data_IF_282726874146
#
_entry.id   IF_282726874146
#
_cell.length_a   1.000
_cell.length_b   1.000
_cell.length_c   1.000
_cell.angle_alpha   90.00
_cell.angle_beta   90.00
_cell.angle_gamma   90.00
#
_symmetry.space_group_name_H-M   'P 1'
#
loop_
_entity.id
_entity.type
_entity.pdbx_description
1 polymer ?
#
# COMPACT_ATOMS: atom_id res chain seq x y z
N UNK A 1 -28.38 12.63 -0.49
CA UNK A 1 -27.66 12.82 -2.27
C UNK A 1 -28.79 14.32 -2.19
N UNK A 2 -30.10 14.21 -1.90
CA UNK A 2 -30.71 15.82 -2.03
C UNK A 2 -30.57 16.79 -1.05
N UNK A 3 -29.89 16.42 0.10
CA UNK A 3 -29.20 17.34 1.32
C UNK A 3 -27.61 17.95 0.46
N UNK A 4 -27.02 17.27 -0.41
CA UNK A 4 -25.72 18.26 -0.97
C UNK A 4 -26.27 19.10 -1.91
N UNK A 5 -27.27 18.57 -2.67
CA UNK A 5 -27.88 19.47 -3.67
C UNK A 5 -28.71 20.76 -3.10
N UNK A 6 -29.09 20.79 -2.09
CA UNK A 6 -29.81 21.85 -1.38
C UNK A 6 -28.64 22.62 -0.29
N UNK A 7 -27.52 22.36 -0.17
CA UNK A 7 -26.68 22.79 0.16
C UNK A 7 -25.52 23.89 -0.86
N UNK A 8 -25.81 24.05 -1.89
CA UNK A 8 -25.03 24.48 -2.75
C UNK A 8 -23.78 23.90 -3.29
N UNK A 9 -23.46 22.63 -3.16
CA UNK A 9 -22.25 22.04 -3.00
C UNK A 9 -22.41 21.49 -4.67
N UNK A 10 -22.86 21.73 -5.51
CA UNK A 10 -23.26 21.64 -6.81
C UNK A 10 -21.69 21.10 -7.52
N UNK A 11 -20.92 20.52 -7.39
CA UNK A 11 -19.51 20.16 -8.09
C UNK A 11 -20.48 18.80 -8.58
N UNK A 12 -19.98 18.87 -10.16
CA UNK A 12 -20.98 17.93 -10.77
C UNK A 12 -19.60 16.19 -10.78
N UNK A 13 -20.30 15.37 -10.39
CA UNK A 13 -19.69 14.29 -10.88
C UNK A 13 -18.36 14.22 -12.07
N UNK A 14 -17.69 13.66 -11.94
CA UNK A 14 -16.64 13.61 -13.09
C UNK A 14 -17.12 12.50 -13.84
N UNK A 15 -17.16 12.91 -14.94
CA UNK A 15 -17.75 11.81 -16.44
C UNK A 15 -16.60 10.69 -16.27
N UNK A 16 -14.87 11.15 -16.08
CA UNK A 16 -14.48 9.73 -15.81
C UNK A 16 -13.19 10.37 -14.99
N UNK A 17 -11.98 9.49 -14.98
CA UNK A 17 -10.99 9.37 -13.73
C UNK A 17 -9.60 9.10 -15.04
N UNK A 18 -8.61 10.29 -14.49
CA UNK A 18 -7.23 10.07 -15.93
C UNK A 18 -6.15 10.46 -14.75
N UNK A 19 -5.09 10.04 -15.05
CA UNK A 19 -3.49 10.09 -14.66
C UNK A 19 -3.27 11.67 -15.72
N UNK A 20 -3.14 12.89 -15.40
CA UNK A 20 -2.87 13.90 -16.66
C UNK A 20 -1.09 14.21 -16.59
N UNK A 21 -0.49 13.74 -17.39
CA UNK A 21 0.81 13.60 -17.73
C UNK A 21 1.37 15.50 -18.57
N UNK A 22 1.09 16.19 -17.47
CA UNK A 22 1.48 18.22 -17.92
C UNK A 22 2.47 18.43 -18.73
N UNK A 23 2.90 18.98 -19.44
CA UNK A 23 3.96 19.52 -20.13
C UNK A 23 3.90 20.82 -19.86
N UNK A 24 4.74 21.28 -18.31
CA UNK A 24 4.20 22.76 -17.79
C UNK A 24 4.80 23.70 -19.09
N UNK A 25 5.27 23.94 -19.86
CA UNK A 25 5.94 24.90 -20.70
C UNK A 25 4.84 24.75 -22.12
N UNK A 26 3.71 24.14 -22.21
CA UNK A 26 2.69 23.63 -23.26
C UNK A 26 1.40 24.03 -22.51
N UNK A 27 1.33 24.29 -21.17
CA UNK A 27 -0.06 24.75 -20.28
C UNK A 27 -1.00 25.69 -20.99
N UNK A 28 -1.96 25.52 -21.57
CA UNK A 28 -2.84 26.12 -21.59
C UNK A 28 -4.26 26.32 -21.64
N UNK A 29 -4.79 26.77 -20.27
CA UNK A 29 -6.04 26.58 -19.70
C UNK A 29 -7.32 27.29 -20.83
N UNK A 30 -6.97 27.24 -21.90
CA UNK A 30 -7.99 27.86 -22.97
C UNK A 30 -8.20 26.53 -24.10
N UNK A 31 -7.07 25.65 -23.75
CA UNK A 31 -7.27 24.91 -25.11
C UNK A 31 -8.06 23.89 -25.31
N UNK A 32 -9.09 23.61 -26.45
CA UNK A 32 -10.12 23.11 -26.57
C UNK A 32 -10.33 21.01 -26.68
N UNK A 33 -9.16 20.87 -26.44
CA UNK A 33 -8.79 19.27 -26.63
C UNK A 33 -8.92 18.64 -24.88
N UNK A 34 -9.16 20.09 -23.78
CA UNK A 34 -9.39 19.27 -22.33
C UNK A 34 -7.73 18.96 -22.20
N UNK A 35 -6.91 18.26 -22.85
CA UNK A 35 -5.86 18.14 -22.16
C UNK A 35 -4.95 19.06 -21.53
N UNK A 36 -5.36 20.67 -22.39
CA UNK A 36 -4.44 21.78 -22.14
C UNK A 36 -2.85 21.64 -22.09
N UNK A 37 -2.65 21.14 -22.86
CA UNK A 37 -0.75 21.24 -23.16
C UNK A 37 -0.20 19.66 -22.58
N UNK A 38 -0.99 18.36 -21.71
CA UNK A 38 -0.81 17.17 -21.56
C UNK A 38 -1.31 16.14 -22.46
N UNK A 39 -1.16 15.01 -21.61
CA UNK A 39 -1.72 13.83 -21.79
C UNK A 39 -2.10 13.18 -21.11
N UNK A 40 -3.19 12.73 -21.49
CA UNK A 40 -4.28 12.21 -20.78
C UNK A 40 -4.26 10.59 -20.56
N UNK A 41 -4.33 10.33 -19.62
CA UNK A 41 -4.32 8.51 -19.38
C UNK A 41 -5.28 8.13 -18.62
N UNK A 42 -6.54 7.33 -19.43
CA UNK A 42 -7.67 7.14 -18.64
C UNK A 42 -7.59 5.97 -17.26
N UNK A 43 -8.34 6.60 -16.36
CA UNK A 43 -8.26 5.59 -15.46
C UNK A 43 -9.96 4.39 -15.13
N UNK A 44 -9.82 3.51 -14.99
CA UNK A 44 -10.98 2.65 -14.52
C UNK A 44 -11.73 3.27 -13.83
N UNK A 45 -11.08 3.70 -12.53
CA UNK A 45 -11.61 3.96 -11.55
C UNK A 45 -10.81 5.51 -10.88
N UNK A 46 -11.32 6.28 -9.45
CA UNK A 46 -10.45 7.01 -9.17
C UNK A 46 -9.00 6.62 -8.25
N UNK A 47 -7.97 7.59 -9.02
CA UNK A 47 -6.65 6.89 -8.60
C UNK A 47 -6.05 7.59 -7.45
N UNK A 48 -6.36 7.34 -6.27
CA UNK A 48 -6.34 8.24 -5.05
C UNK A 48 -4.41 8.27 -5.17
N UNK A 49 -3.87 7.32 -5.35
CA UNK A 49 -1.76 7.34 -5.13
C UNK A 49 -1.32 7.35 -6.30
N UNK A 50 -0.43 7.94 -6.85
CA UNK A 50 0.69 7.28 -7.77
C UNK A 50 2.29 6.82 -7.41
N UNK A 51 2.61 6.23 -8.08
CA UNK A 51 4.90 6.14 -7.42
C UNK A 51 4.97 6.18 -9.06
N UNK A 52 6.24 6.16 -8.68
CA UNK A 52 7.16 6.33 -10.45
C UNK A 52 8.76 5.28 -10.17
N UNK A 53 8.64 4.12 -11.01
CA UNK A 53 9.76 3.64 -10.75
C UNK A 53 10.91 4.13 -10.96
N UNK A 54 12.63 4.00 -10.93
CA UNK A 54 13.67 4.47 -11.10
C UNK A 54 13.92 5.02 -13.21
N UNK A 55 13.21 4.15 -13.95
CA UNK A 55 12.47 4.45 -15.63
C UNK A 55 11.88 5.10 -15.27
N UNK A 56 11.44 5.87 -14.74
CA UNK A 56 10.18 7.16 -14.29
C UNK A 56 8.90 6.55 -15.11
N UNK A 57 8.24 4.83 -14.91
CA UNK A 57 7.26 4.88 -15.13
C UNK A 57 5.96 4.75 -13.92
N UNK A 58 5.21 5.13 -14.93
CA UNK A 58 3.91 5.73 -13.35
C UNK A 58 3.20 4.04 -13.24
N UNK A 59 2.92 3.94 -11.68
CA UNK A 59 2.23 2.90 -11.43
C UNK A 59 1.34 3.82 -10.62
N UNK A 60 -0.17 2.98 -10.96
CA UNK A 60 -1.60 4.04 -10.47
C UNK A 60 -2.54 3.19 -10.00
N UNK A 61 -2.61 2.69 -8.47
CA UNK A 61 -3.54 2.27 -7.84
C UNK A 61 -4.86 2.43 -8.09
N UNK A 62 -6.02 2.10 -8.43
CA UNK A 62 -7.23 2.76 -8.47
C UNK A 62 -8.21 1.92 -7.60
N UNK A 63 -9.25 3.39 -6.74
CA UNK A 63 -10.52 3.03 -6.16
C UNK A 63 -11.09 2.13 -6.63
N UNK A 64 -11.69 0.65 -5.61
CA UNK A 64 -12.37 -0.49 -6.04
C UNK A 64 -12.14 -1.21 -7.25
N UNK A 65 -11.10 -1.13 -7.56
CA UNK A 65 -10.30 -2.16 -8.99
C UNK A 65 -9.33 -3.16 -8.66
N UNK A 66 -8.95 -3.88 -9.48
CA UNK A 66 -8.12 -4.76 -9.39
C UNK A 66 -7.08 -5.28 -10.03
N UNK A 67 -6.98 -4.08 -10.70
CA UNK A 67 -6.17 -3.59 -11.52
C UNK A 67 -5.03 -2.33 -11.39
N UNK A 68 -4.02 -2.05 -11.51
CA UNK A 68 -3.15 -1.05 -11.58
C UNK A 68 -3.08 -0.28 -13.21
N UNK A 69 -2.98 0.99 -13.51
CA UNK A 69 -2.78 1.73 -14.47
C UNK A 69 -1.43 1.52 -14.52
N UNK A 70 -0.53 1.20 -15.60
CA UNK A 70 0.47 1.33 -15.56
C UNK A 70 0.90 2.06 -16.96
N UNK A 71 1.88 3.01 -16.91
CA UNK A 71 2.19 4.01 -17.67
C UNK A 71 3.63 3.88 -18.31
N UNK A 72 3.77 2.78 -19.19
CA UNK A 72 5.50 3.20 -19.40
C UNK A 72 6.14 4.86 -20.23
N UNK A 73 7.35 5.41 -19.83
CA UNK A 73 7.19 6.66 -19.80
C UNK A 73 7.96 6.90 -21.11
N UNK A 74 8.79 6.07 -21.75
CA UNK A 74 9.61 5.96 -23.05
C UNK A 74 8.45 5.70 -24.47
N UNK A 75 7.41 4.79 -23.98
CA UNK A 75 6.26 4.38 -25.59
C UNK A 75 5.19 5.48 -25.21
N UNK A 76 4.86 5.65 -23.91
CA UNK A 76 3.91 7.03 -23.44
C UNK A 76 2.90 5.63 -23.85
N UNK A 77 2.77 4.52 -23.68
CA UNK A 77 1.53 3.89 -23.56
C UNK A 77 0.92 3.11 -21.99
N UNK A 78 -0.20 3.52 -22.02
CA UNK A 78 -0.96 2.73 -20.90
C UNK A 78 -1.42 1.48 -20.92
N UNK A 79 -1.25 0.59 -19.65
CA UNK A 79 -1.62 -0.95 -19.73
C UNK A 79 -2.45 -1.03 -18.64
N UNK A 80 -3.81 -1.42 -18.44
CA UNK A 80 -4.08 -2.34 -16.83
C UNK A 80 -3.59 -3.65 -16.57
N UNK A 81 -2.36 -3.69 -15.59
CA UNK A 81 -1.47 -4.13 -14.88
C UNK A 81 -2.85 -5.39 -13.92
N UNK A 82 -2.64 -6.70 -13.91
CA UNK A 82 -3.62 -7.71 -12.95
C UNK A 82 -2.49 -7.51 -11.88
N UNK A 83 -3.24 -7.56 -10.68
CA UNK A 83 -2.82 -7.67 -9.54
C UNK A 83 -3.44 -8.79 -8.86
N UNK A 84 -2.05 -9.86 -8.01
CA UNK A 84 -2.95 -10.76 -7.15
C UNK A 84 -3.54 -10.24 -6.07
N UNK A 85 -4.44 -11.16 -5.75
CA UNK A 85 -5.02 -11.14 -4.66
C UNK A 85 -4.81 -12.29 -3.49
N UNK A 86 -4.66 -12.22 -2.34
CA UNK A 86 -4.89 -13.43 -1.44
C UNK A 86 -5.96 -14.42 -1.85
N UNK A 87 -5.75 -15.65 -1.75
CA UNK A 87 -7.05 -16.74 -2.14
C UNK A 87 -8.01 -16.60 -0.84
N UNK A 88 -9.33 -16.78 -1.05
CA UNK A 88 -10.79 -17.09 -0.48
C UNK A 88 -10.57 -17.96 0.36
N UNK A 89 -10.04 -17.91 1.73
CA UNK A 89 -10.28 -19.26 2.41
C UNK A 89 -11.62 -19.24 2.76
N UNK A 90 -12.10 -20.55 3.17
CA UNK A 90 -13.78 -20.74 3.34
C UNK A 90 -13.72 -20.46 4.95
N UNK A 91 -12.51 -20.11 5.94
CA UNK A 91 -12.85 -20.08 7.52
C UNK A 91 -11.93 -18.78 7.60
N UNK A 92 -11.86 -17.79 6.22
CA UNK A 92 -11.32 -16.23 7.22
C UNK A 92 -12.72 -15.39 6.59
N UNK A 93 -14.04 -15.73 6.32
CA UNK A 93 -15.20 -14.99 5.88
C UNK A 93 -15.95 -14.43 7.10
N UNK A 94 -15.28 -14.38 8.59
CA UNK A 94 -15.82 -13.43 9.47
C UNK A 94 -15.21 -12.06 9.47
N UNK A 95 -15.44 -11.24 8.30
CA UNK A 95 -15.42 -9.85 7.71
C UNK A 95 -16.32 -9.31 9.08
N UNK A 96 -16.01 -8.02 9.80
CA UNK A 96 -16.93 -7.34 10.34
C UNK A 96 -17.96 -6.86 9.02
N UNK A 97 -18.98 -6.77 8.56
CA UNK A 97 -19.52 -6.19 7.57
C UNK A 97 -18.84 -4.58 7.74
N UNK A 98 -18.33 -4.26 6.21
CA UNK A 98 -17.88 -2.59 6.52
C UNK A 98 -19.02 -1.97 6.81
N UNK A 99 -18.41 -0.67 7.86
CA UNK A 99 -19.91 0.03 7.75
C UNK A 99 -19.82 0.94 6.85
N UNK A 100 -20.95 0.64 5.77
CA UNK A 100 -20.97 1.12 4.42
C UNK A 100 -21.31 0.03 3.37
N UNK A 101 -21.68 -1.40 3.71
CA UNK A 101 -22.88 -2.37 2.76
C UNK A 101 -23.97 -1.61 2.76
N UNK A 102 -24.32 -0.49 3.19
CA UNK A 102 -25.28 0.31 2.90
C UNK A 102 -25.32 1.35 2.06
N UNK A 103 -23.88 0.96 1.24
CA UNK A 103 -23.73 2.18 0.14
C UNK A 103 -23.99 1.74 -0.66
N UNK A 104 -25.18 1.36 -1.36
CA UNK A 104 -25.37 1.50 -3.18
C UNK A 104 -25.88 -0.16 -2.99
N UNK A 105 -27.30 -0.86 -2.53
CA UNK A 105 -27.96 -1.79 -3.48
C UNK A 105 -28.59 -0.50 -4.69
N UNK A 106 -28.15 0.63 -4.97
CA UNK A 106 -28.44 1.47 -6.60
C UNK A 106 -27.88 0.73 -7.46
N UNK A 107 -28.38 -0.27 -7.83
CA UNK A 107 -28.26 -0.62 -9.31
C UNK A 107 -28.82 0.24 -9.98
N UNK A 108 -28.37 1.50 -10.64
CA UNK A 108 -28.16 1.63 -11.91
C UNK A 108 -27.76 0.46 -13.39
N UNK A 109 -29.08 0.03 -13.83
CA UNK A 109 -28.55 -1.04 -14.91
C UNK A 109 -26.63 -0.44 -15.31
N UNK A 110 -25.93 -1.53 -14.82
CA UNK A 110 -24.75 -1.71 -15.22
C UNK A 110 -23.51 -2.12 -14.13
N UNK A 111 -23.86 -2.13 -12.97
CA UNK A 111 -23.03 -2.41 -12.25
C UNK A 111 -22.84 -3.93 -11.84
N UNK A 112 -21.57 -4.61 -12.45
CA UNK A 112 -20.94 -5.94 -12.55
C UNK A 112 -21.90 -6.38 -10.92
N UNK A 113 -22.42 -7.15 -10.23
CA UNK A 113 -22.99 -7.64 -9.19
C UNK A 113 -21.58 -8.33 -8.40
N UNK A 114 -21.60 -7.38 -7.13
CA UNK A 114 -20.52 -8.09 -5.95
C UNK A 114 -21.42 -9.21 -5.74
N UNK A 115 -21.42 -10.44 -5.78
CA UNK A 115 -21.74 -11.69 -5.19
C UNK A 115 -20.24 -12.20 -4.45
N UNK A 116 -20.98 -12.82 -2.95
CA UNK A 116 -19.98 -13.15 -2.62
C UNK A 116 -18.90 -13.11 -1.46
N UNK A 117 -19.11 -13.02 -0.34
CA UNK A 117 -18.52 -13.08 1.27
C UNK A 117 -16.74 -13.41 0.98
N UNK A 118 -16.18 -12.40 0.78
CA UNK A 118 -14.83 -12.08 0.56
C UNK A 118 -14.29 -11.06 0.31
N UNK A 119 -12.81 -10.48 0.96
CA UNK A 119 -11.95 -9.74 0.36
C UNK A 119 -12.52 -8.85 -0.49
N UNK A 120 -12.66 -7.68 -0.81
CA UNK A 120 -13.11 -6.89 -1.46
C UNK A 120 -11.78 -6.71 -2.53
N UNK A 121 -11.30 -7.13 -3.70
CA UNK A 121 -10.10 -6.69 -4.35
C UNK A 121 -10.15 -5.25 -5.02
N UNK A 122 -9.10 -4.80 -3.66
CA UNK A 122 -9.11 -3.27 -4.10
C UNK A 122 -7.57 -2.96 -3.71
N UNK A 123 -7.38 -2.44 -4.55
CA UNK A 123 -5.67 -1.86 -5.06
C UNK A 123 -5.70 -0.76 -4.09
N UNK A 124 -4.45 -0.45 -3.83
CA UNK A 124 -3.95 0.98 -2.88
C UNK A 124 -4.41 1.01 -1.47
N UNK A 125 -4.63 2.23 -1.14
CA UNK A 125 -3.97 3.09 -1.52
C UNK A 125 -2.78 3.35 -1.66
N UNK A 126 -1.72 2.68 -0.81
CA UNK A 126 -0.30 3.13 -0.52
C UNK A 126 0.23 2.53 -1.96
N UNK A 127 1.12 3.23 -2.79
CA UNK A 127 2.17 2.78 -3.86
C UNK A 127 3.12 3.44 -3.47
N UNK A 128 4.29 2.96 -3.12
CA UNK A 128 5.84 3.60 -3.45
C UNK A 128 6.73 2.67 -3.93
N UNK A 129 8.01 3.54 -4.17
CA UNK A 129 8.54 3.35 -4.38
C UNK A 129 9.92 3.07 -4.05
N UNK A 130 10.65 1.65 -3.90
CA UNK A 130 11.13 0.55 -2.60
C UNK A 130 13.07 1.70 -3.29
N UNK A 131 13.72 1.56 -2.95
CA UNK A 131 15.37 1.79 -3.14
C UNK A 131 16.13 1.05 -4.01
N UNK A 132 15.63 -0.21 -4.45
CA UNK A 132 16.04 -1.06 -5.30
C UNK A 132 15.12 -0.98 -6.73
N UNK A 133 14.24 0.15 -7.26
CA UNK A 133 13.59 0.59 -8.23
C UNK A 133 11.97 0.27 -8.08
N UNK A 134 12.16 -1.00 -6.87
CA UNK A 134 10.67 -1.84 -7.00
C UNK A 134 9.24 -1.44 -6.32
N UNK A 135 8.64 -1.47 -6.78
CA UNK A 135 7.26 -0.65 -6.88
C UNK A 135 6.51 -1.40 -5.53
N UNK A 136 6.25 -0.78 -4.60
CA UNK A 136 5.11 -1.93 -3.25
C UNK A 136 3.76 -1.14 -3.65
N UNK A 137 3.13 -2.41 -3.23
CA UNK A 137 1.24 -1.35 -2.82
C UNK A 137 0.80 -2.15 -1.67
N UNK A 138 0.24 -1.66 -1.21
CA UNK A 138 -0.60 -2.32 -0.49
C UNK A 138 -2.10 -2.69 -1.29
N UNK A 139 -2.74 -4.04 -0.21
CA UNK A 139 -3.99 -4.21 -0.91
C UNK A 139 -5.05 -3.78 0.20
N UNK A 140 -5.80 -2.65 0.34
CA UNK A 140 -6.56 -2.09 1.34
C UNK A 140 -7.80 -3.48 1.88
N UNK A 141 -7.98 -3.88 0.80
CA UNK A 141 -9.15 -5.25 0.68
C UNK A 141 -8.81 -5.85 1.95
N UNK A 142 -7.41 -6.41 1.92
CA UNK A 142 -6.61 -7.96 2.49
C UNK A 142 -6.39 -7.30 3.97
N UNK A 143 -5.67 -8.28 4.61
CA UNK A 143 -5.17 -8.68 5.83
C UNK A 143 -3.62 -8.75 5.75
N UNK A 144 -2.82 -7.58 5.79
CA UNK A 144 -1.77 -7.21 6.23
C UNK A 144 -0.84 -8.03 4.56
N UNK A 145 -1.20 -7.77 3.63
CA UNK A 145 -0.76 -8.31 2.44
C UNK A 145 0.10 -7.04 1.89
N UNK A 146 0.54 -7.10 0.52
CA UNK A 146 1.44 -6.10 -0.18
C UNK A 146 1.57 -6.82 -1.72
N UNK A 147 1.98 -6.62 -2.72
CA UNK A 147 2.35 -6.59 -4.24
C UNK A 147 3.11 -5.64 -4.57
N UNK A 148 4.33 -6.62 -5.47
CA UNK A 148 5.55 -6.05 -5.66
C UNK A 148 5.45 -5.92 -7.13
N UNK A 149 5.98 -4.81 -7.62
CA UNK A 149 6.28 -5.06 -9.14
C UNK A 149 7.92 -4.68 -9.52
N UNK A 150 8.26 -5.68 -10.04
CA UNK A 150 10.23 -5.74 -10.30
C UNK A 150 9.73 -4.45 -11.21
N UNK A 151 11.60 -4.10 -11.18
CA UNK A 151 11.70 -2.71 -12.56
C UNK A 151 11.62 -3.75 -13.76
N UNK A 152 12.14 -4.80 -13.70
CA UNK A 152 11.82 -6.00 -15.12
C UNK A 152 10.14 -6.27 -15.40
N UNK A 153 9.73 -5.37 -16.71
CA UNK A 153 8.24 -5.13 -16.91
C UNK A 153 7.91 -6.57 -17.23
N UNK A 154 9.12 -7.86 -17.80
CA UNK A 154 8.47 -9.03 -18.28
C UNK A 154 8.37 -10.03 -17.17
N UNK A 155 8.42 -9.56 -15.64
CA UNK A 155 7.93 -10.06 -14.60
C UNK A 155 6.82 -9.90 -14.22
N UNK A 156 6.15 -10.92 -14.06
CA UNK A 156 4.68 -10.73 -13.03
C UNK A 156 5.01 -9.81 -11.68
N UNK A 157 3.97 -9.76 -11.33
CA UNK A 157 3.94 -8.97 -9.88
C UNK A 157 3.55 -10.30 -8.99
N UNK A 158 4.80 -10.11 -7.45
CA UNK A 158 4.15 -10.86 -6.87
C UNK A 158 3.65 -10.39 -5.48
N UNK A 159 3.02 -11.62 -5.01
CA UNK A 159 1.92 -11.16 -3.38
C UNK A 159 3.06 -11.46 -2.27
N UNK A 160 2.98 -10.85 -1.39
CA UNK A 160 3.54 -10.92 -0.13
C UNK A 160 2.55 -11.02 1.01
N UNK A 161 2.07 -12.30 1.52
CA UNK A 161 0.87 -12.32 3.05
C UNK A 161 1.56 -11.86 4.06
N UNK A 162 1.85 -11.60 4.64
CA UNK A 162 2.45 -11.16 5.76
C UNK A 162 2.24 -11.56 7.26
N UNK A 163 0.52 -12.26 7.11
CA UNK A 163 -0.05 -12.48 8.38
C UNK A 163 -0.01 -11.64 9.17
N UNK A 164 -0.27 -11.97 10.72
CA UNK A 164 -0.01 -10.92 11.97
C UNK A 164 -0.86 -11.86 13.16
N UNK A 165 -0.81 -11.12 14.43
CA UNK A 165 -0.60 -11.61 15.46
C UNK A 165 -2.94 -11.51 15.86
N UNK A 166 -3.03 -12.78 16.47
CA UNK A 166 -4.66 -13.15 16.91
C UNK A 166 -5.44 -11.35 17.78
N UNK A 167 -4.37 -11.15 17.93
CA UNK A 167 -5.37 -10.11 18.78
C UNK A 167 -5.27 -8.89 17.53
N UNK A 168 -5.13 -8.80 16.84
CA UNK A 168 -5.17 -7.62 15.38
C UNK A 168 -5.89 -8.47 14.91
N UNK A 169 -7.28 -7.59 14.82
CA UNK A 169 -8.92 -8.19 13.85
C UNK A 169 -8.82 -7.75 12.57
N UNK A 170 -8.36 -6.66 12.02
CA UNK A 170 -7.84 -6.44 10.70
C UNK A 170 -6.36 -5.21 10.96
N UNK A 171 -5.77 -5.82 10.01
CA UNK A 171 -4.55 -4.76 9.31
C UNK A 171 -4.69 -4.10 7.75
N UNK A 172 -4.84 -3.37 8.14
CA UNK A 172 -5.59 -2.23 7.05
C UNK A 172 -4.38 -1.44 6.00
N UNK A 173 -3.60 -1.47 5.62
CA UNK A 173 -1.85 -1.12 5.02
C UNK A 173 -2.86 -0.14 4.46
N UNK A 174 -2.33 1.34 4.61
CA UNK A 174 -2.78 2.57 4.10
C UNK A 174 -1.68 3.85 3.45
N UNK A 175 -0.35 3.42 4.19
CA UNK A 175 0.74 3.72 3.55
C UNK A 175 2.05 2.84 4.21
N UNK A 176 2.95 3.60 3.46
CA UNK A 176 4.48 2.66 3.42
C UNK A 176 5.73 3.76 3.01
N UNK A 177 6.95 3.24 3.75
CA UNK A 177 7.65 4.15 3.61
C UNK A 177 9.13 2.55 3.46
N UNK A 178 10.03 3.06 3.36
CA UNK A 178 11.85 2.38 3.29
C UNK A 178 12.75 3.24 3.97
N UNK A 179 13.36 1.90 4.59
CA UNK A 179 15.05 2.28 4.48
C UNK A 179 15.49 1.10 4.05
N UNK A 180 16.96 1.25 3.53
CA UNK A 180 17.81 0.39 2.90
C UNK A 180 19.21 -0.30 3.63
N UNK A 181 19.19 -1.27 3.42
CA UNK A 181 20.27 -2.05 3.99
C UNK A 181 21.94 -1.21 4.47
N UNK A 182 21.87 -0.05 3.51
CA UNK A 182 23.22 0.74 3.81
C UNK A 182 23.46 1.02 5.25
N UNK A 183 22.65 0.95 5.91
CA UNK A 183 22.50 0.96 6.86
C UNK A 183 23.76 -0.49 8.00
N UNK A 184 24.29 -0.10 9.08
CA UNK A 184 25.20 -1.21 9.98
C UNK A 184 24.97 -2.42 10.43
N UNK A 185 23.08 -2.37 10.26
CA UNK A 185 22.91 -4.07 10.04
C UNK A 185 22.16 -4.85 9.18
N UNK A 186 23.00 -4.06 7.73
CA UNK A 186 22.87 -4.68 6.54
C UNK A 186 21.30 -5.23 6.06
N UNK A 187 20.49 -4.82 6.87
CA UNK A 187 19.17 -5.27 6.04
C UNK A 187 18.26 -3.66 6.03
N UNK A 188 17.22 -4.20 4.81
CA UNK A 188 16.08 -3.60 4.69
C UNK A 188 15.19 -3.42 4.72
N UNK A 189 14.33 -2.39 5.13
CA UNK A 189 13.04 -2.49 5.88
C UNK A 189 11.90 -1.56 5.19
N UNK A 190 10.96 -2.35 5.49
CA UNK A 190 9.18 -1.29 5.11
C UNK A 190 8.56 -1.17 6.39
N UNK A 191 8.42 0.05 6.15
CA UNK A 191 7.59 0.44 7.57
C UNK A 191 6.23 0.91 6.56
N UNK A 192 5.08 0.53 7.67
CA UNK A 192 3.58 0.51 6.90
C UNK A 192 3.01 1.35 8.19
N UNK A 193 2.11 1.66 8.16
CA UNK A 193 0.66 1.69 8.88
C UNK A 193 -0.77 1.12 8.37
N UNK A 194 -1.16 0.42 9.84
CA UNK A 194 -2.60 0.06 9.61
C UNK A 194 -3.29 0.85 10.53
N UNK A 195 -4.41 1.79 9.95
CA UNK A 195 -5.15 2.50 10.35
C UNK A 195 -7.11 1.86 10.12
N UNK A 196 -7.44 2.54 11.12
CA UNK A 196 -8.91 2.54 11.56
C UNK A 196 -9.97 3.52 9.99
N UNK A 197 -8.77 4.21 9.16
CA UNK A 197 -9.51 5.26 8.44
C UNK A 197 -10.91 4.53 7.65
N UNK A 198 -10.71 3.44 7.43
CA UNK A 198 -11.43 2.87 6.15
C UNK A 198 -12.30 1.80 6.57
N UNK A 199 -12.36 1.38 8.01
CA UNK A 199 -12.43 0.40 8.86
C UNK A 199 -12.23 0.40 10.11
N UNK A 200 -13.65 0.46 10.59
CA UNK A 200 -12.94 1.08 12.15
C UNK A 200 -12.85 -0.14 13.25
N UNK A 201 -12.81 -1.23 12.74
CA UNK A 201 -12.93 -2.32 13.52
C UNK A 201 -10.90 -2.70 13.40
N UNK A 202 -10.36 -1.69 12.22
CA UNK A 202 -8.70 -1.81 12.01
C UNK A 202 -8.24 -1.54 13.43
N UNK A 203 -6.90 -2.29 13.66
CA UNK A 203 -6.06 -1.57 14.59
C UNK A 203 -5.20 -0.62 14.09
N UNK A 204 -5.10 0.94 14.57
CA UNK A 204 -4.06 1.96 14.21
C UNK A 204 -2.96 1.45 14.72
N UNK A 205 -2.17 0.72 13.92
CA UNK A 205 -0.38 0.25 13.76
C UNK A 205 0.50 0.47 13.31
N UNK A 206 1.85 0.16 13.65
CA UNK A 206 2.88 -0.23 12.92
C UNK A 206 3.33 -0.97 12.16
N UNK A 207 3.45 -1.58 11.48
CA UNK A 207 4.14 -2.76 10.77
C UNK A 207 5.42 -2.18 9.97
N UNK A 208 5.94 -3.19 10.83
CA UNK A 208 7.81 -3.19 10.45
C UNK A 208 8.40 -4.44 10.09
N UNK A 209 8.72 -4.72 8.79
CA UNK A 209 9.31 -5.83 7.66
C UNK A 209 10.35 -5.48 7.64
N UNK A 210 11.43 -6.49 8.18
CA UNK A 210 13.00 -6.99 7.47
C UNK A 210 13.04 -7.63 6.59
N UNK A 211 13.75 -7.24 5.51
CA UNK A 211 14.38 -8.03 4.48
C UNK A 211 15.62 -8.20 4.55
N UNK A 212 16.38 -9.83 4.14
CA UNK A 212 17.57 -9.63 3.78
C UNK A 212 17.80 -9.13 2.69
N UNK A 213 19.04 -8.63 2.94
CA UNK A 213 19.75 -7.68 1.39
C UNK A 213 21.27 -9.05 1.39
N UNK A 214 21.10 -9.44 0.03
CA UNK A 214 22.39 -10.24 -0.53
C UNK A 214 23.21 -8.73 -1.56
N UNK A 215 23.75 -7.90 -0.99
CA UNK A 215 24.94 -6.84 -1.51
C UNK A 215 25.00 -7.05 -2.67
N UNK A 216 25.87 -8.70 -3.06
CA UNK A 216 26.76 -8.99 -4.30
C UNK A 216 25.64 -9.25 -5.24
N UNK A 217 24.61 -10.17 -4.77
CA UNK A 217 23.46 -10.29 -5.84
C UNK A 217 22.44 -8.81 -6.21
N UNK A 218 22.95 -7.71 -5.47
CA UNK A 218 21.54 -6.70 -5.61
C UNK A 218 20.07 -7.07 -5.30
N UNK A 219 20.17 -8.07 -4.39
CA UNK A 219 19.14 -8.30 -3.95
C UNK A 219 18.29 -8.00 -2.57
N UNK A 220 17.38 -7.14 -2.75
CA UNK A 220 17.08 -6.44 -1.88
C UNK A 220 15.56 -6.55 -1.50
N UNK A 221 14.34 -6.25 -0.55
CA UNK A 221 13.12 -6.38 -0.53
C UNK A 221 12.56 -7.43 -0.86
N UNK A 222 13.17 -8.96 -1.03
CA UNK A 222 12.80 -10.23 -1.53
C UNK A 222 11.87 -11.56 -0.50
N UNK A 223 13.05 -11.05 0.51
CA UNK A 223 12.95 -12.34 1.16
C UNK A 223 12.54 -11.49 2.76
N UNK A 224 11.22 -11.61 3.36
CA UNK A 224 11.18 -11.34 4.38
C UNK A 224 11.61 -11.91 5.89
N UNK A 225 12.39 -11.71 6.67
CA UNK A 225 13.10 -12.39 8.04
C UNK A 225 12.65 -12.24 8.78
N UNK A 226 11.88 -10.94 9.27
CA UNK A 226 11.87 -10.57 10.16
C UNK A 226 10.33 -9.41 10.31
N UNK A 227 9.13 -9.75 11.49
CA UNK A 227 7.98 -8.90 11.12
C UNK A 227 8.26 -7.72 12.98
N UNK A 228 7.87 -6.97 12.91
CA UNK A 228 7.16 -6.35 14.06
C UNK A 228 5.84 -5.64 13.96
N UNK A 229 4.59 -5.77 14.65
CA UNK A 229 3.60 -5.00 14.70
C UNK A 229 4.10 -3.93 15.96
N UNK A 230 3.70 -2.63 15.80
CA UNK A 230 3.59 -2.03 17.19
C UNK A 230 2.13 -1.16 17.13
N UNK A 231 1.01 -1.63 18.33
CA UNK A 231 -0.11 -0.86 18.03
C UNK A 231 0.27 0.71 17.92
N UNK A 232 -0.66 1.79 17.79
CA UNK A 232 -0.36 2.73 17.89
C UNK A 232 -0.88 3.24 19.70
N UNK A 233 -0.49 4.16 20.11
CA UNK A 233 -0.37 4.74 21.72
C UNK A 233 -2.08 4.98 21.68
N UNK A 234 -2.33 6.00 20.70
CA UNK A 234 -3.52 6.44 20.72
C UNK A 234 -4.24 5.54 19.46
N UNK A 235 -5.56 4.70 19.79
CA UNK A 235 -6.76 3.77 18.86
C UNK A 235 -7.48 5.00 18.27
N UNK A 236 -8.50 4.44 17.54
CA UNK A 236 -9.28 5.37 16.82
C UNK A 236 -8.30 6.78 16.88
N UNK A 237 -7.68 7.18 15.71
CA UNK A 237 -6.94 8.08 15.52
C UNK A 237 -6.73 8.60 14.43
N UNK A 238 -7.41 7.68 13.46
CA UNK A 238 -7.18 8.15 11.73
C UNK A 238 -5.71 8.32 11.24
N UNK A 239 -4.82 7.79 11.48
CA UNK A 239 -3.31 7.76 11.72
C UNK A 239 -3.42 7.69 9.71
N UNK A 240 -2.56 8.63 8.81
CA UNK A 240 -2.61 8.67 7.32
C UNK A 240 -1.23 8.64 7.08
N UNK A 241 -0.28 9.32 7.61
CA UNK A 241 0.93 8.83 6.66
C UNK A 241 2.24 8.61 7.50
N UNK A 242 3.05 7.76 6.88
CA UNK A 242 3.91 7.19 7.88
C UNK A 242 5.44 7.99 6.86
N UNK A 243 6.49 8.19 7.76
CA UNK A 243 7.83 8.70 6.87
C UNK A 243 8.78 7.83 8.00
N UNK A 244 10.12 7.95 7.29
CA UNK A 244 11.06 7.23 7.68
C UNK A 244 12.40 8.97 7.51
N UNK A 245 12.46 8.70 9.05
CA UNK A 245 13.25 10.22 8.98
C UNK A 245 14.70 10.25 9.32
N UNK A 246 15.53 9.80 8.55
CA UNK A 246 17.49 10.07 8.90
C UNK A 246 17.67 10.99 8.78
N UNK A 247 18.17 11.68 10.12
CA UNK A 247 18.58 12.75 10.44
C UNK A 247 19.70 12.93 10.83
N UNK A 248 20.34 14.27 10.06
CA UNK A 248 21.79 14.09 10.76
C UNK A 248 21.75 14.81 12.03
N UNK A 249 21.95 15.02 13.40
CA UNK A 249 22.33 15.99 13.89
C UNK A 249 23.58 16.12 14.66
N UNK A 250 23.55 17.73 14.70
CA UNK A 250 24.78 18.50 15.07
C UNK A 250 25.40 18.17 16.08
N UNK A 251 26.71 18.01 15.99
CA UNK A 251 27.29 17.36 17.16
C UNK A 251 27.04 16.03 17.98
N UNK A 252 26.59 15.21 17.27
CA UNK A 252 26.41 13.63 17.49
C UNK A 252 27.16 12.63 16.81
N UNK A 253 27.51 11.83 16.82
CA UNK A 253 28.34 10.93 16.02
C UNK A 253 27.62 10.08 15.27
N UNK A 254 26.78 9.97 15.59
CA UNK A 254 25.29 8.69 15.40
C UNK A 254 24.31 9.47 14.70
N UNK A 255 23.82 9.68 13.37
CA UNK A 255 22.45 9.87 12.83
C UNK A 255 21.36 9.30 13.76
N UNK A 256 20.57 10.14 13.96
CA UNK A 256 19.36 9.72 14.52
C UNK A 256 17.90 9.33 13.62
N UNK A 257 17.59 8.09 13.77
CA UNK A 257 16.55 7.62 12.83
C UNK A 257 15.37 7.66 13.52
N UNK A 258 14.38 8.08 12.76
CA UNK A 258 12.86 7.87 13.57
C UNK A 258 11.83 7.10 12.67
N UNK A 259 10.99 6.63 12.66
CA UNK A 259 10.01 6.67 12.00
C UNK A 259 8.68 7.78 12.37
N UNK A 260 8.26 8.81 11.68
CA UNK A 260 7.03 9.99 12.19
C UNK A 260 5.26 9.46 11.19
N UNK A 261 4.88 9.41 11.98
CA UNK A 261 3.56 9.26 11.87
C UNK A 261 2.74 10.44 11.91
N UNK A 262 2.01 10.44 11.24
CA UNK A 262 0.66 11.72 11.28
C UNK A 262 -1.01 10.96 11.68
N UNK A 263 -1.42 11.02 12.79
CA UNK A 263 -2.86 11.37 13.19
C UNK A 263 -4.07 12.12 12.69
N UNK A 264 -4.73 12.13 11.82
CA UNK A 264 -6.08 13.09 11.48
C UNK A 264 -6.80 13.44 13.01
N UNK A 265 -7.21 12.58 13.50
CA UNK A 265 -7.98 13.32 14.42
C UNK A 265 -7.95 13.95 15.67
N UNK A 266 -6.41 14.00 15.49
CA UNK A 266 -5.76 14.47 17.07
C UNK A 266 -5.09 15.62 16.65
N UNK A 267 -4.92 15.44 15.35
CA UNK A 267 -3.70 16.46 14.84
C UNK A 267 -2.13 16.47 15.25
N UNK A 268 -1.81 15.16 15.58
CA UNK A 268 -0.43 14.62 16.12
C UNK A 268 0.39 14.47 15.44
N UNK A 269 2.13 14.45 15.90
CA UNK A 269 2.63 13.59 15.26
C UNK A 269 3.58 12.48 16.19
N UNK A 270 3.47 11.38 16.24
CA UNK A 270 3.94 10.40 16.55
C UNK A 270 5.36 9.73 15.88
N UNK A 271 6.43 9.75 17.02
CA UNK A 271 7.71 9.74 16.34
C UNK A 271 8.43 8.63 17.56
N UNK A 272 8.50 7.45 16.61
CA UNK A 272 9.43 6.03 17.42
C UNK A 272 10.48 6.29 16.29
N UNK A 273 11.63 6.35 17.73
CA UNK A 273 13.03 6.20 17.33
C UNK A 273 13.69 4.43 17.43
N UNK A 274 14.14 4.21 15.58
CA UNK A 274 14.17 3.40 15.42
C UNK A 274 15.30 2.24 16.11
N UNK A 275 15.89 2.86 16.34
CA UNK A 275 17.12 2.14 17.61
C UNK A 275 16.22 1.45 18.65
N UNK A 276 15.02 1.95 19.12
CA UNK A 276 13.94 0.81 20.36
C UNK A 276 13.56 -0.22 19.46
N UNK A 277 13.26 -0.31 18.44
CA UNK A 277 12.33 -1.34 17.46
C UNK A 277 13.26 -1.85 16.50
N UNK A 278 14.64 -2.25 16.76
CA UNK A 278 15.18 -3.29 15.79
C UNK A 278 15.01 -4.86 15.80
N UNK A 279 14.33 -4.92 17.21
CA UNK A 279 14.40 -6.38 17.45
C UNK A 279 13.22 -7.01 16.53
N UNK A 280 12.84 -8.04 15.73
CA UNK A 280 11.56 -8.22 15.15
C UNK A 280 11.57 -9.62 15.27
N UNK A 281 9.97 -10.15 15.29
CA UNK A 281 10.05 -11.29 15.25
C UNK A 281 9.93 -12.23 14.36
N UNK A 282 11.01 -13.63 14.05
CA UNK A 282 11.70 -14.11 12.94
C UNK A 282 10.47 -14.38 12.43
N UNK A 283 10.21 -14.45 10.76
CA UNK A 283 9.16 -15.35 10.08
C UNK A 283 9.75 -16.62 8.91
N UNK A 284 8.94 -17.24 8.86
CA UNK A 284 9.05 -18.55 8.09
C UNK A 284 8.31 -18.70 6.61
N UNK A 285 9.37 -17.88 5.44
CA UNK A 285 8.62 -18.02 4.18
C UNK A 285 8.14 -19.33 3.55
N UNK A 286 7.36 -18.92 2.90
CA UNK A 286 6.05 -20.54 2.33
C UNK A 286 6.15 -19.41 0.71
N UNK A 287 6.99 -19.93 -0.29
CA UNK A 287 6.59 -19.85 -1.60
C UNK A 287 5.83 -20.73 -2.17
N UNK A 288 4.41 -20.12 -2.95
CA UNK A 288 3.91 -20.66 -4.12
C UNK A 288 3.35 -20.22 -4.74
N UNK A 289 2.42 -20.53 -5.68
CA UNK A 289 2.08 -19.81 -7.17
C UNK A 289 0.17 -20.29 -6.98
N UNK A 290 -0.06 -19.05 -7.47
CA UNK A 290 -2.11 -19.14 -6.83
C UNK A 290 -2.73 -19.98 -8.42
N UNK A 291 -4.07 -19.73 -8.39
CA UNK A 291 -4.53 -19.99 -9.50
C UNK A 291 -4.61 -19.39 -10.56
N UNK A 292 -4.10 -18.09 -10.94
CA UNK A 292 -3.64 -17.11 -11.49
C UNK A 292 -2.37 -16.93 -12.48
N UNK A 293 -1.58 -17.98 -11.49
CA UNK A 293 -0.26 -18.16 -11.77
C UNK A 293 0.51 -17.14 -11.17
N UNK A 294 0.52 -16.49 -10.55
CA UNK A 294 1.18 -15.11 -9.57
C UNK A 294 1.93 -16.04 -8.87
N UNK A 295 3.33 -15.80 -8.57
CA UNK A 295 4.18 -16.15 -7.01
C UNK A 295 3.61 -15.40 -6.16
N UNK A 296 3.04 -16.59 -5.00
CA UNK A 296 2.49 -15.83 -3.50
C UNK A 296 3.30 -16.46 -2.45
N UNK A 297 4.47 -14.90 -1.47
CA UNK A 297 4.96 -15.19 -0.74
C UNK A 297 4.03 -15.64 0.81
N UNK A 298 3.62 -16.91 1.20
CA UNK A 298 3.37 -16.64 2.51
C UNK A 298 4.15 -16.38 3.79
N UNK A 299 4.07 -15.77 4.89
CA UNK A 299 4.95 -15.56 6.08
C UNK A 299 4.00 -15.56 7.12
N UNK A 300 4.75 -16.77 8.08
CA UNK A 300 4.03 -17.39 9.55
C UNK A 300 5.54 -17.03 10.44
N UNK A 301 4.85 -16.64 11.67
CA UNK A 301 5.59 -16.39 12.57
C UNK A 301 6.43 -17.78 13.00
N UNK A 302 7.55 -17.56 13.43
CA UNK A 302 8.82 -18.68 13.46
C UNK A 302 8.42 -19.20 14.69
N UNK A 303 8.62 -20.16 14.94
CA UNK A 303 8.30 -20.66 16.71
C UNK A 303 10.03 -20.64 17.22
N UNK A 304 10.34 -19.96 18.19
CA UNK A 304 11.25 -19.89 19.14
C UNK A 304 12.15 -21.24 19.25
N UNK A 305 13.03 -21.96 19.43
CA UNK A 305 13.45 -23.30 19.82
C UNK A 305 13.04 -23.53 21.12
N UNK A 306 12.70 -23.03 22.04
CA UNK A 306 12.05 -23.08 23.13
C UNK A 306 10.28 -22.92 22.92
N UNK A 307 9.67 -23.42 21.71
CA UNK A 307 8.39 -23.59 21.57
C UNK A 307 7.14 -22.66 22.45
N UNK A 308 7.74 -21.34 22.95
CA UNK A 308 6.78 -20.23 22.99
C UNK A 308 6.87 -19.08 22.10
N UNK A 309 5.21 -19.36 21.85
CA UNK A 309 4.76 -18.25 20.90
C UNK A 309 4.72 -16.97 21.19
N UNK A 310 5.51 -15.56 21.11
CA UNK A 310 5.94 -14.29 21.74
C UNK A 310 4.68 -13.88 20.82
#
# INVERSE_FOLDING_TARGET
>A
MAELKAKGMDTPLPDGWAVWQLTPSKYDPTAPDGARGGKMYPCLKSPPMLDFDDEGNVYCPQDSCDTVLYINRSTQQAQQLEVPFPERTAEGSKFPKMAGDEYRTHTKKGGVPYSGSGYPRITGPAIATAPNGSIWMTLLGTYNSMVRFDPDPSKKPILYEFGGPPWAVNLRLIHLTFSDSKYADGVSRIYAIASDLLDDSAVNSVVILQFKTEKDRGEQFKTCVGQRIIPLPTQDCACHRISFVDAEIADKPRRSRSIVISEMQSSKLLQIKVGNVLQTQRVIEKISTNAEGFEVRSYTLGQDEAGLQV
#
